data_IF_104372554767
#
_entry.id   IF_104372554767
#
_cell.length_a   1.000
_cell.length_b   1.000
_cell.length_c   1.000
_cell.angle_alpha   90.00
_cell.angle_beta   90.00
_cell.angle_gamma   90.00
#
_symmetry.space_group_name_H-M   'P 1'
#
loop_
_entity.id
_entity.type
_entity.pdbx_description
1 polymer ?
#
# COMPACT_ATOMS: atom_id res chain seq x y z
N UNK A 1 -4.41 -11.04 -7.67
CA UNK A 1 -3.67 -9.86 -6.82
C UNK A 1 -3.85 -8.78 -7.83
N UNK A 2 -4.21 -7.40 -7.12
CA UNK A 2 -4.45 -6.57 -8.13
C UNK A 2 -4.20 -5.15 -7.15
N UNK A 3 -3.71 -3.96 -7.85
CA UNK A 3 -4.00 -2.64 -7.54
C UNK A 3 -5.10 -1.93 -7.64
N UNK A 4 -6.37 -1.75 -7.44
CA UNK A 4 -7.53 -1.04 -7.18
C UNK A 4 -8.24 0.22 -6.45
N UNK A 5 -8.36 1.24 -7.39
CA UNK A 5 -8.90 2.52 -7.13
C UNK A 5 -10.37 2.37 -6.49
N UNK A 6 -10.22 2.66 -5.21
CA UNK A 6 -11.57 2.93 -4.50
C UNK A 6 -12.24 4.46 -4.57
N UNK A 7 -11.67 5.44 -4.98
CA UNK A 7 -11.55 7.12 -5.38
C UNK A 7 -10.89 7.36 -5.77
N UNK A 8 -10.79 9.03 -5.78
CA UNK A 8 -9.81 10.04 -6.07
C UNK A 8 -8.94 10.08 -5.71
N UNK A 9 -8.71 9.26 -4.09
CA UNK A 9 -7.53 9.32 -3.43
C UNK A 9 -7.01 8.43 -2.54
N UNK A 10 -7.95 7.50 -2.75
CA UNK A 10 -7.78 6.07 -2.34
C UNK A 10 -7.93 4.66 -2.79
N UNK A 11 -6.95 3.60 -2.17
CA UNK A 11 -6.57 2.27 -3.30
C UNK A 11 -6.41 1.68 -2.46
N UNK A 12 -6.53 0.40 -2.61
CA UNK A 12 -6.05 -0.81 -2.21
C UNK A 12 -5.13 -2.16 -3.13
N UNK A 13 -4.27 -3.06 -2.45
CA UNK A 13 -3.56 -3.70 -3.04
C UNK A 13 -4.77 -5.21 -2.98
N UNK A 14 -5.24 -6.00 -3.69
CA UNK A 14 -5.71 -7.12 -3.14
C UNK A 14 -4.84 -8.34 -3.00
N UNK A 15 -4.62 -8.70 -1.99
CA UNK A 15 -3.88 -9.87 -1.61
C UNK A 15 -4.95 -11.21 -0.50
N UNK A 16 -3.93 -11.56 0.05
CA UNK A 16 -4.10 -12.70 1.77
C UNK A 16 -4.78 -11.67 2.51
N UNK A 17 -3.90 -10.45 2.52
CA UNK A 17 -4.57 -9.52 3.57
C UNK A 17 -4.19 -8.01 2.69
N UNK A 18 -5.14 -7.44 2.67
CA UNK A 18 -5.39 -6.23 1.84
C UNK A 18 -4.52 -5.22 2.46
N UNK A 19 -3.29 -4.40 1.55
CA UNK A 19 -2.71 -3.68 1.54
C UNK A 19 -3.66 -2.26 1.18
N UNK A 20 -3.71 -1.48 2.00
CA UNK A 20 -4.48 0.08 1.46
C UNK A 20 -3.30 1.18 1.23
N UNK A 21 -3.85 2.54 0.54
CA UNK A 21 -2.74 3.00 0.25
C UNK A 21 -4.19 4.41 0.17
N UNK A 22 -3.59 5.54 1.04
CA UNK A 22 -4.29 6.93 0.61
C UNK A 22 -3.30 7.86 0.61
N UNK A 23 -3.76 9.21 -0.59
CA UNK A 23 -2.68 10.11 -0.57
C UNK A 23 -3.04 11.96 -0.70
N UNK A 24 -3.00 12.56 -0.57
CA UNK A 24 -2.79 14.05 -0.74
C UNK A 24 -1.89 14.74 -0.91
N UNK A 25 -2.22 15.58 -1.86
CA UNK A 25 -1.00 16.83 -2.28
C UNK A 25 0.74 15.98 -2.59
N UNK A 26 1.62 16.43 -2.23
CA UNK A 26 2.97 15.59 -1.77
C UNK A 26 2.83 14.45 -0.99
N UNK A 27 1.87 14.12 -0.47
CA UNK A 27 1.56 12.77 1.04
C UNK A 27 1.15 11.74 0.70
N UNK A 28 1.42 10.59 0.52
CA UNK A 28 0.70 9.53 0.81
C UNK A 28 1.34 8.33 1.64
N UNK A 29 0.52 7.58 1.93
CA UNK A 29 0.06 6.96 3.50
C UNK A 29 -0.06 5.47 3.05
N UNK A 30 0.78 4.55 3.18
CA UNK A 30 0.87 2.72 2.90
C UNK A 30 0.03 2.62 4.58
N UNK A 31 -0.83 1.72 3.93
CA UNK A 31 -1.92 1.23 5.46
C UNK A 31 -1.19 -0.36 5.45
N UNK A 32 -0.51 -0.66 5.53
CA UNK A 32 0.41 -2.25 6.10
C UNK A 32 1.29 -1.96 5.11
N UNK A 33 2.41 -3.55 5.21
CA UNK A 33 3.11 -3.79 4.22
C UNK A 33 3.12 -5.81 3.80
N UNK A 34 1.96 -5.56 4.07
CA UNK A 34 1.66 -7.19 3.99
C UNK A 34 2.95 -7.95 4.43
N UNK A 35 3.30 -9.70 4.28
CA UNK A 35 3.71 -10.64 4.73
C UNK A 35 5.25 -10.40 4.34
N UNK A 36 5.50 -10.30 2.77
CA UNK A 36 6.57 -10.80 2.31
C UNK A 36 7.18 -9.61 1.27
N UNK A 37 8.64 -9.14 0.95
CA UNK A 37 8.46 -8.34 0.35
C UNK A 37 8.40 -8.25 -1.25
N UNK A 38 8.06 -9.42 -1.74
CA UNK A 38 7.58 -9.73 -3.02
C UNK A 38 5.96 -9.10 -3.34
N UNK A 39 5.48 -9.00 -2.26
CA UNK A 39 3.97 -8.54 -2.72
C UNK A 39 3.79 -7.21 -2.65
N UNK A 40 4.88 -6.23 -1.34
CA UNK A 40 5.13 -4.77 -1.29
C UNK A 40 5.65 -4.55 -2.52
N UNK A 41 6.47 -4.83 -3.08
CA UNK A 41 7.51 -4.55 -4.39
C UNK A 41 6.20 -4.54 -5.40
N UNK A 42 5.59 -5.13 -5.76
CA UNK A 42 4.28 -4.82 -6.66
C UNK A 42 3.57 -3.65 -6.43
N UNK A 43 2.99 -3.33 -5.24
CA UNK A 43 2.42 -2.50 -4.77
C UNK A 43 3.45 -0.78 -4.96
N UNK A 44 4.37 -0.98 -4.34
CA UNK A 44 5.72 0.30 -4.58
C UNK A 44 5.71 0.28 -6.54
N UNK A 45 6.13 -0.72 -7.06
CA UNK A 45 5.77 -0.76 -8.45
C UNK A 45 4.87 0.32 -9.09
N UNK A 46 3.19 0.20 -8.62
CA UNK A 46 2.46 0.78 -8.96
C UNK A 46 2.15 2.04 -8.62
N UNK A 47 2.61 2.25 -7.23
CA UNK A 47 2.64 3.48 -6.97
C UNK A 47 3.67 4.55 -7.74
N UNK A 48 4.75 3.89 -8.34
CA UNK A 48 6.11 4.57 -8.62
C UNK A 48 5.26 4.87 -10.43
N UNK A 49 4.89 4.00 -10.77
CA UNK A 49 4.23 4.28 -12.57
C UNK A 49 3.16 5.03 -12.19
N UNK A 50 2.08 5.19 -11.02
CA UNK A 50 1.22 6.17 -11.14
C UNK A 50 1.81 7.65 -10.83
N UNK A 51 3.05 7.86 -10.19
CA UNK A 51 3.84 9.28 -9.86
C UNK A 51 3.27 9.32 -8.75
N UNK A 52 2.70 8.53 -7.87
CA UNK A 52 1.84 8.44 -6.43
C UNK A 52 2.89 8.85 -5.53
N UNK A 53 3.04 9.57 -4.45
CA UNK A 53 3.78 9.67 -3.55
C UNK A 53 3.36 8.95 -2.47
N UNK A 54 4.74 8.32 -1.83
CA UNK A 54 5.32 7.43 -0.83
C UNK A 54 5.99 8.15 0.78
N UNK A 55 5.28 8.84 1.37
CA UNK A 55 5.86 9.65 2.63
C UNK A 55 5.68 9.09 4.15
N UNK A 56 5.16 7.96 3.63
CA UNK A 56 4.42 7.35 5.28
C UNK A 56 3.59 6.04 5.37
N UNK A 57 4.04 5.20 6.57
CA UNK A 57 3.64 4.36 6.78
C UNK A 57 3.18 3.94 7.81
N UNK A 58 1.53 3.25 7.79
CA UNK A 58 0.72 2.84 9.23
C UNK A 58 0.87 1.46 9.21
N UNK A 59 1.12 1.07 10.05
CA UNK A 59 0.84 -0.26 10.17
C UNK A 59 -0.47 -0.35 11.66
N UNK A 60 -1.05 -1.20 11.17
CA UNK A 60 -2.89 -1.21 11.72
C UNK A 60 -2.28 -1.93 12.94
N UNK A 61 -1.67 -2.58 13.00
CA UNK A 61 -1.98 -3.61 14.43
C UNK A 61 -0.06 -4.53 14.52
N UNK A 62 0.26 -5.23 15.08
CA UNK A 62 1.32 -5.52 15.59
C UNK A 62 1.55 -7.58 15.09
N UNK A 63 0.95 -7.46 13.68
CA UNK A 63 0.93 -8.87 13.27
C UNK A 63 1.56 -8.88 11.68
N UNK A 64 2.25 -10.40 12.00
CA UNK A 64 3.82 -10.45 10.62
C UNK A 64 3.20 -10.04 9.54
N UNK A 65 1.92 -10.38 9.31
CA UNK A 65 0.86 -10.23 8.06
C UNK A 65 0.70 -8.96 8.12
N UNK A 66 0.91 -8.03 8.28
CA UNK A 66 0.82 -6.28 8.39
C UNK A 66 2.31 -5.47 8.64
N UNK A 67 3.48 -6.30 8.94
CA UNK A 67 4.94 -5.73 8.96
C UNK A 67 5.77 -6.17 8.18
N UNK A 68 5.60 -7.84 7.61
CA UNK A 68 6.37 -8.44 7.19
C UNK A 68 6.80 -7.80 5.76
N UNK A 69 6.43 -7.20 5.12
CA UNK A 69 6.80 -6.60 4.12
C UNK A 69 8.09 -5.86 3.71
#
# INVERSE_FOLDING_TARGET
MSFQQLNASCYYYQSSVNIGYVHSGDTGLLIDAGIDKSSIKKVLKELNKKELPLTHLFITHAHSDHYGG
#
